data_IF_100076227834
#
_entry.id   IF_100076227834
#
_cell.length_a   1.000
_cell.length_b   1.000
_cell.length_c   1.000
_cell.angle_alpha   90.00
_cell.angle_beta   90.00
_cell.angle_gamma   90.00
#
_symmetry.space_group_name_H-M   'P 1'
#
loop_
_entity.id
_entity.type
_entity.pdbx_description
1 polymer ?
#
# COMPACT_ATOMS: atom_id res chain seq x y z
N UNK A 1 11.90 15.25 -21.07
CA UNK A 1 12.27 14.05 -19.87
C UNK A 1 11.09 14.39 -19.26
N UNK A 2 10.43 13.34 -18.81
CA UNK A 2 8.59 13.13 -17.98
C UNK A 2 8.98 12.52 -16.64
N UNK A 3 8.07 12.59 -16.02
CA UNK A 3 7.76 11.73 -14.89
C UNK A 3 7.04 10.49 -14.94
N UNK A 4 7.48 9.65 -15.12
CA UNK A 4 6.37 8.01 -14.89
C UNK A 4 6.28 7.92 -13.52
N UNK A 5 4.52 7.92 -13.90
CA UNK A 5 3.94 8.06 -12.64
C UNK A 5 3.12 6.52 -12.97
N UNK A 6 2.90 5.58 -11.59
CA UNK A 6 1.69 4.52 -11.69
C UNK A 6 0.51 5.04 -10.56
N UNK A 7 -0.51 4.64 -11.17
CA UNK A 7 -1.85 4.44 -10.49
C UNK A 7 -2.23 3.13 -10.09
N UNK A 8 -2.18 3.23 -8.75
CA UNK A 8 -2.65 1.94 -7.81
C UNK A 8 -3.78 2.21 -7.42
N UNK A 9 -4.96 1.04 -7.47
CA UNK A 9 -6.14 0.68 -6.66
C UNK A 9 -6.61 -0.11 -5.65
N UNK A 10 -4.95 -1.21 -5.40
CA UNK A 10 -4.61 -1.46 -4.19
C UNK A 10 -3.48 -1.64 -3.60
N UNK A 11 -3.01 -2.35 -2.89
CA UNK A 11 -2.04 -2.21 -1.84
C UNK A 11 -1.62 -4.14 -1.81
N UNK A 12 -0.44 -4.37 -2.63
CA UNK A 12 0.49 -4.94 -3.06
C UNK A 12 1.63 -5.29 -2.10
N UNK A 13 1.55 -6.09 -0.75
CA UNK A 13 2.68 -5.89 0.42
C UNK A 13 3.63 -6.60 -0.28
N UNK A 14 3.56 -7.68 -0.96
CA UNK A 14 4.83 -8.87 -1.30
C UNK A 14 5.21 -9.45 0.02
N UNK A 15 5.24 -9.25 1.51
CA UNK A 15 5.59 -9.50 2.52
C UNK A 15 6.51 -8.58 2.90
N UNK A 16 6.82 -6.98 2.49
CA UNK A 16 7.57 -6.18 2.90
C UNK A 16 7.24 -5.41 3.25
N UNK A 17 6.15 -5.04 4.02
CA UNK A 17 5.56 -4.08 4.86
C UNK A 17 6.39 -4.18 6.35
N UNK A 18 6.26 -2.82 7.19
CA UNK A 18 6.88 -3.11 8.28
C UNK A 18 5.91 -2.13 9.10
N UNK A 19 5.86 -2.51 9.97
CA UNK A 19 4.48 -2.20 10.96
C UNK A 19 5.21 -0.94 12.20
N UNK A 20 4.87 0.06 12.06
CA UNK A 20 5.25 1.11 12.79
C UNK A 20 4.35 1.10 14.10
N UNK A 21 3.35 1.26 13.55
CA UNK A 21 2.15 1.43 15.03
C UNK A 21 1.47 0.11 15.07
N UNK A 22 0.40 0.21 15.62
CA UNK A 22 -0.43 -0.85 15.99
C UNK A 22 -1.51 -1.36 15.23
N UNK A 23 -1.96 -0.49 14.46
CA UNK A 23 -2.76 -1.16 12.96
C UNK A 23 -1.44 0.16 11.87
N UNK A 24 -1.24 1.15 11.45
CA UNK A 24 0.05 1.82 11.14
C UNK A 24 1.03 0.70 10.20
N UNK A 25 1.28 0.49 8.82
CA UNK A 25 2.14 -0.14 8.13
C UNK A 25 2.51 1.00 7.05
N UNK A 26 4.08 0.40 6.72
CA UNK A 26 4.70 1.67 6.09
C UNK A 26 4.59 0.29 4.91
N UNK A 27 5.17 0.48 3.62
CA UNK A 27 5.22 -0.18 2.40
C UNK A 27 6.60 0.73 1.20
N UNK A 28 7.49 0.19 1.32
CA UNK A 28 8.67 0.93 -0.04
C UNK A 28 8.22 0.30 -1.28
N UNK A 29 8.10 1.05 -2.04
CA UNK A 29 7.90 0.69 -3.39
C UNK A 29 8.96 1.56 -4.75
N UNK A 30 9.46 0.59 -5.57
CA UNK A 30 10.04 1.34 -6.48
C UNK A 30 9.00 1.86 -7.72
N UNK A 31 9.48 3.22 -8.10
CA UNK A 31 9.05 4.11 -9.17
C UNK A 31 8.15 5.15 -7.99
N UNK A 32 7.60 5.98 -8.85
CA UNK A 32 6.74 7.50 -8.39
C UNK A 32 5.31 6.52 -8.86
N UNK A 33 4.63 6.53 -7.66
CA UNK A 33 2.96 5.71 -7.29
C UNK A 33 2.38 6.40 -6.47
N UNK A 34 1.03 6.36 -7.35
CA UNK A 34 -0.10 7.49 -6.74
C UNK A 34 -1.03 6.15 -5.59
N UNK A 35 -1.61 6.29 -4.85
CA UNK A 35 -2.93 5.67 -4.71
C UNK A 35 -3.98 6.75 -4.07
N UNK A 36 -5.38 6.34 -4.11
CA UNK A 36 -5.93 6.82 -3.32
C UNK A 36 -6.15 7.05 -1.62
N UNK A 37 -6.13 8.78 -1.35
CA UNK A 37 -5.79 8.74 -0.14
C UNK A 37 -7.18 8.72 1.25
N UNK A 38 -7.21 7.62 2.04
CA UNK A 38 -8.17 8.26 3.10
C UNK A 38 -9.40 7.70 2.79
N UNK A 39 -9.43 6.70 1.37
CA UNK A 39 -10.59 5.69 1.31
C UNK A 39 -9.99 4.18 1.02
N UNK A 40 -11.18 3.26 1.27
CA UNK A 40 -10.86 1.91 1.57
C UNK A 40 -10.25 1.14 0.07
N UNK A 41 -9.20 0.78 0.24
CA UNK A 41 -8.48 -0.09 -0.74
C UNK A 41 -8.41 -1.82 -0.38
N UNK A 42 -7.98 -2.60 -1.06
CA UNK A 42 -7.61 -3.73 -0.78
C UNK A 42 -6.04 -3.96 -0.90
N UNK A 43 -5.85 -4.86 0.31
CA UNK A 43 -4.72 -5.26 0.79
C UNK A 43 -4.50 -6.65 0.47
N UNK A 44 -3.13 -6.98 -0.11
CA UNK A 44 -2.72 -8.61 -0.60
C UNK A 44 -1.25 -8.91 -0.66
N UNK A 45 -1.36 -9.88 -0.41
CA UNK A 45 0.58 -10.26 -0.58
C UNK A 45 0.58 -10.50 -1.96
N UNK A 46 0.39 -10.72 -2.80
CA UNK A 46 0.77 -10.82 -4.36
C UNK A 46 -0.66 -10.22 -5.29
N UNK A 47 -0.62 -10.22 -6.81
CA UNK A 47 -1.47 -8.98 -7.30
C UNK A 47 -2.69 -9.94 -7.62
N UNK A 48 -2.13 -11.34 -7.46
CA UNK A 48 -3.65 -12.30 -8.45
C UNK A 48 -3.44 -13.13 -6.84
N UNK A 49 -3.27 -12.70 -6.40
CA UNK A 49 -3.73 -13.32 -4.65
C UNK A 49 -4.65 -12.74 -3.87
N UNK A 50 -5.10 -13.83 -3.17
CA UNK A 50 -6.43 -12.95 -2.13
C UNK A 50 -6.50 -11.86 -1.31
N UNK A 51 -7.28 -11.62 -1.14
CA UNK A 51 -7.15 -10.19 -0.92
C UNK A 51 -6.93 -10.91 1.27
N UNK A 52 -5.83 -10.20 1.86
CA UNK A 52 -5.49 -9.91 3.29
C UNK A 52 -6.17 -9.37 4.33
N UNK A 53 -6.71 -8.29 3.49
CA UNK A 53 -7.33 -7.26 4.27
C UNK A 53 -7.79 -6.12 3.85
N UNK A 54 -8.50 -4.78 3.85
CA UNK A 54 -8.65 -3.54 4.05
C UNK A 54 -8.25 -2.78 4.35
N UNK A 55 -7.54 -1.72 4.09
CA UNK A 55 -6.32 -0.57 4.41
C UNK A 55 -7.13 0.67 3.79
N UNK A 56 -6.61 1.84 4.88
CA UNK A 56 -6.38 3.47 4.27
C UNK A 56 -5.19 3.92 4.03
N UNK A 57 -4.64 4.37 2.93
CA UNK A 57 -3.49 5.08 3.06
C UNK A 57 -3.58 6.28 3.58
N UNK A 58 -2.97 7.06 4.79
CA UNK A 58 -2.40 7.84 5.27
C UNK A 58 -1.81 8.90 4.53
N UNK A 59 -0.72 8.35 4.28
CA UNK A 59 0.32 9.40 3.71
C UNK A 59 1.26 8.78 2.67
N UNK A 60 1.57 9.46 1.54
CA UNK A 60 2.42 8.94 0.30
C UNK A 60 3.92 9.97 0.10
N UNK A 61 4.98 9.48 0.33
CA UNK A 61 5.85 10.08 0.16
C UNK A 61 6.57 10.19 -1.02
N UNK A 62 7.18 10.75 -2.24
CA UNK A 62 7.66 10.75 -3.36
C UNK A 62 8.94 11.01 -3.27
N UNK A 63 10.44 10.33 -3.34
CA UNK A 63 11.22 10.76 -3.54
C UNK A 63 12.28 9.51 -4.03
N UNK A 64 13.67 9.82 -4.50
CA UNK A 64 14.53 9.48 -5.10
C UNK A 64 14.00 8.02 -6.51
N UNK A 65 13.17 8.43 -6.88
CA UNK A 65 12.36 6.84 -7.79
C UNK A 65 11.75 5.83 -6.54
N UNK A 66 11.22 6.13 -5.66
CA UNK A 66 10.96 5.57 -4.38
C UNK A 66 9.31 6.42 -4.32
N UNK A 67 8.42 4.97 -3.54
CA UNK A 67 7.12 5.73 -3.15
C UNK A 67 6.90 4.95 -1.96
N UNK A 68 7.31 5.87 -0.22
CA UNK A 68 6.70 5.39 0.48
C UNK A 68 5.27 5.45 0.82
N UNK A 69 4.92 4.63 1.22
CA UNK A 69 3.00 4.52 1.58
C UNK A 69 2.54 3.90 2.89
N UNK A 70 2.39 4.67 3.54
CA UNK A 70 2.12 4.80 5.02
C UNK A 70 0.43 4.42 5.12
N UNK A 71 0.17 3.38 5.28
CA UNK A 71 -1.46 2.60 5.34
C UNK A 71 -1.79 2.49 6.66
N UNK A 72 -3.40 2.41 7.09
CA UNK A 72 -4.17 2.05 8.11
C UNK A 72 -5.03 0.94 8.06
N UNK A 73 -4.11 -0.59 8.62
CA UNK A 73 -5.34 -1.70 8.16
C UNK A 73 -6.41 -1.54 9.01
N UNK A 74 -7.45 -1.41 8.56
CA UNK A 74 -9.18 -1.59 9.06
C UNK A 74 -9.22 -2.71 9.12
N UNK A 75 -9.58 -3.64 8.46
CA UNK A 75 -9.59 -5.40 8.70
C UNK A 75 -8.60 -5.99 7.65
N UNK A 76 -9.10 -7.38 8.62
CA UNK A 76 -8.24 -8.35 8.04
C UNK A 76 -9.41 -9.25 7.02
N UNK A 77 -9.54 -10.11 6.31
CA UNK A 77 -9.57 -10.80 5.09
C UNK A 77 -8.90 -12.24 5.76
N UNK A 78 -9.77 -12.89 7.30
CA UNK A 78 -9.49 -14.13 7.50
C UNK A 78 -9.93 -15.15 6.75
N UNK A 79 -8.89 -15.69 6.21
CA UNK A 79 -10.00 -17.11 5.84
C UNK A 79 -9.25 -18.12 7.06
N UNK A 80 -10.18 -18.67 7.61
CA UNK A 80 -10.40 -19.53 8.66
C UNK A 80 -9.66 -20.86 7.80
#
# INVERSE_FOLDING_TARGET
MGMPVEFNTMIVTKGKETRIEENVFELMKDGYRIYPLNIPLEVRKTKDGEKTGTAHVEKLELTDNVTKVTYRLVSLHSTN
#
